data_IF_456136187148
#
_entry.id   IF_456136187148
#
_cell.length_a   1.000
_cell.length_b   1.000
_cell.length_c   1.000
_cell.angle_alpha   90.00
_cell.angle_beta   90.00
_cell.angle_gamma   90.00
#
_symmetry.space_group_name_H-M   'P 1'
#
loop_
_entity.id
_entity.type
_entity.pdbx_description
1 polymer ?
#
# COMPACT_ATOMS: atom_id res chain seq x y z
N UNK A 1 0.68 6.11 -19.09
CA UNK A 1 0.59 7.06 -18.15
C UNK A 1 0.52 6.33 -17.03
N UNK A 2 2.16 6.70 -16.07
CA UNK A 2 1.72 5.94 -14.53
C UNK A 2 0.70 7.19 -13.52
N UNK A 3 -0.37 6.61 -13.06
CA UNK A 3 -1.11 7.42 -12.33
C UNK A 3 -0.10 7.99 -11.20
N UNK A 4 0.00 9.44 -11.18
CA UNK A 4 0.44 10.25 -10.25
C UNK A 4 0.58 9.26 -8.73
N UNK A 5 1.43 9.33 -8.07
CA UNK A 5 1.44 8.86 -6.53
C UNK A 5 1.03 9.09 -5.55
N UNK A 6 0.80 10.69 -5.36
CA UNK A 6 -0.36 11.37 -4.95
C UNK A 6 -1.52 11.08 -4.53
N UNK A 7 -2.33 10.86 -6.32
CA UNK A 7 -3.23 10.20 -6.93
C UNK A 7 -3.90 9.12 -6.18
N UNK A 8 -2.70 8.36 -6.11
CA UNK A 8 -2.90 6.55 -5.35
C UNK A 8 -3.06 6.46 -3.96
N UNK A 9 -2.66 7.53 -3.47
CA UNK A 9 -2.49 7.72 -1.75
C UNK A 9 -3.72 8.45 -1.53
N UNK A 10 -4.33 9.33 -2.35
CA UNK A 10 -5.54 9.82 -2.41
C UNK A 10 -6.67 8.69 -2.04
N UNK A 11 -6.58 7.62 -3.06
CA UNK A 11 -7.25 6.61 -3.19
C UNK A 11 -7.54 5.95 -2.44
N UNK A 12 -6.02 5.01 -1.81
CA UNK A 12 -5.67 4.45 -0.30
C UNK A 12 -6.39 5.22 0.52
N UNK A 13 -6.15 5.99 1.05
CA UNK A 13 -6.97 7.24 2.42
C UNK A 13 -8.41 6.88 2.04
N UNK A 14 -9.21 7.11 1.03
CA UNK A 14 -10.59 7.07 0.84
C UNK A 14 -11.13 5.85 1.00
N UNK A 15 -9.97 4.90 0.35
CA UNK A 15 -10.56 3.30 0.74
C UNK A 15 -10.63 2.92 2.04
N UNK A 16 -10.17 3.21 2.92
CA UNK A 16 -9.78 2.83 4.46
C UNK A 16 -10.92 4.07 5.31
N UNK A 17 -11.04 5.10 4.78
CA UNK A 17 -11.78 6.34 6.04
C UNK A 17 -13.18 6.38 5.09
N UNK A 18 -13.55 6.57 3.72
CA UNK A 18 -14.84 6.80 3.45
C UNK A 18 -15.19 5.63 2.19
N UNK A 19 -16.56 4.61 2.33
CA UNK A 19 -16.87 3.95 2.04
C UNK A 19 -17.83 4.72 0.85
N UNK A 20 -18.05 6.08 1.39
CA UNK A 20 -18.83 6.72 0.07
C UNK A 20 -18.69 6.75 -1.39
N UNK A 21 -17.14 6.37 -1.55
CA UNK A 21 -16.30 6.73 -3.12
C UNK A 21 -16.97 4.90 -3.78
N UNK A 22 -17.50 4.11 -2.76
CA UNK A 22 -18.16 3.11 -3.70
C UNK A 22 -18.83 2.93 -5.13
N UNK A 23 -17.84 2.14 -5.66
CA UNK A 23 -17.81 2.12 -7.45
C UNK A 23 -19.16 2.07 -7.51
N UNK A 24 -20.04 1.51 -6.65
CA UNK A 24 -21.43 1.53 -6.74
C UNK A 24 -22.40 2.55 -7.30
N UNK A 25 -21.93 4.30 -6.51
CA UNK A 25 -22.47 5.37 -6.81
C UNK A 25 -22.03 5.44 -7.98
N UNK A 26 -20.95 5.24 -8.20
CA UNK A 26 -20.27 5.77 -9.92
C UNK A 26 -20.61 4.74 -11.12
N UNK A 27 -21.07 3.65 -10.91
CA UNK A 27 -21.27 2.63 -11.71
C UNK A 27 -22.57 3.29 -12.85
N UNK A 28 -23.77 3.80 -12.44
CA UNK A 28 -24.44 4.33 -13.35
C UNK A 28 -24.86 5.50 -13.55
N UNK A 29 -23.76 6.90 -13.21
CA UNK A 29 -23.98 8.46 -13.34
C UNK A 29 -23.23 8.71 -12.85
N UNK A 30 -22.55 10.15 -13.81
CA UNK A 30 -21.03 10.62 -13.39
C UNK A 30 -21.56 11.47 -12.15
N UNK A 31 -20.76 11.66 -11.11
CA UNK A 31 -20.84 12.63 -9.87
C UNK A 31 -21.83 14.34 -10.75
N UNK A 32 -23.06 14.52 -9.81
CA UNK A 32 -23.53 15.33 -9.88
C UNK A 32 -22.81 17.22 -9.44
N UNK A 33 -21.85 16.77 -8.64
CA UNK A 33 -20.67 17.74 -7.76
C UNK A 33 -19.46 17.52 -8.95
N UNK A 34 -18.95 18.53 -9.28
CA UNK A 34 -17.67 18.79 -9.73
C UNK A 34 -16.32 18.29 -9.35
N UNK A 35 -16.76 18.84 -7.67
CA UNK A 35 -15.18 18.22 -6.54
C UNK A 35 -15.40 16.56 -6.69
N UNK A 36 -15.97 16.12 -6.86
CA UNK A 36 -16.22 14.71 -6.73
C UNK A 36 -15.63 13.73 -8.04
N UNK A 37 -15.51 14.43 -8.96
CA UNK A 37 -14.91 13.97 -10.41
C UNK A 37 -13.68 13.31 -10.31
N UNK A 38 -12.52 14.35 -9.83
CA UNK A 38 -11.36 13.12 -9.43
C UNK A 38 -11.27 12.30 -9.04
N UNK A 39 -12.27 11.89 -8.11
CA UNK A 39 -12.10 10.69 -7.27
C UNK A 39 -13.14 9.61 -8.06
N UNK A 40 -14.06 10.24 -8.97
CA UNK A 40 -14.74 9.19 -9.63
C UNK A 40 -13.61 8.52 -10.70
N UNK A 41 -12.90 9.64 -11.57
CA UNK A 41 -11.76 8.75 -12.59
C UNK A 41 -10.84 8.13 -11.56
N UNK A 42 -10.58 8.26 -10.57
CA UNK A 42 -9.54 7.90 -10.37
C UNK A 42 -9.87 6.16 -9.56
N UNK A 43 -10.91 5.86 -9.11
CA UNK A 43 -11.92 4.77 -8.50
C UNK A 43 -11.98 4.12 -9.80
N UNK A 44 -12.09 4.60 -11.27
CA UNK A 44 -12.80 3.74 -12.41
C UNK A 44 -11.27 3.85 -13.14
N UNK A 45 -10.48 4.22 -12.92
CA UNK A 45 -9.03 3.54 -13.47
C UNK A 45 -7.92 2.54 -11.98
N UNK A 46 -9.00 2.41 -11.29
CA UNK A 46 -8.65 1.67 -10.33
C UNK A 46 -8.98 0.52 -10.37
N UNK A 47 -10.58 0.37 -10.72
CA UNK A 47 -11.23 -0.73 -11.35
C UNK A 47 -11.02 -1.11 -12.15
N UNK A 48 -10.59 -0.64 -13.75
CA UNK A 48 -10.19 -0.90 -14.73
C UNK A 48 -8.57 -1.57 -14.49
N UNK A 49 -7.54 -1.26 -13.25
CA UNK A 49 -6.42 -1.96 -13.45
C UNK A 49 -7.02 -3.24 -12.72
N UNK A 50 -7.89 -3.04 -11.87
CA UNK A 50 -7.99 -4.49 -10.86
C UNK A 50 -8.67 -5.31 -11.87
N UNK A 51 -9.28 -5.05 -12.87
CA UNK A 51 -9.74 -5.89 -14.28
C UNK A 51 -8.59 -6.31 -15.14
N UNK A 52 -8.13 -5.45 -15.11
CA UNK A 52 -6.56 -6.18 -15.51
C UNK A 52 -5.39 -7.04 -14.87
N UNK A 53 -5.41 -6.21 -13.93
CA UNK A 53 -4.67 -7.10 -12.81
C UNK A 53 -4.64 -8.76 -12.29
N UNK A 54 -5.90 -9.00 -12.05
CA UNK A 54 -6.74 -9.87 -11.73
C UNK A 54 -6.93 -10.64 -12.38
N UNK A 55 -7.43 -10.26 -13.36
CA UNK A 55 -8.28 -11.42 -13.79
C UNK A 55 -7.44 -10.88 -15.91
N UNK A 56 -6.32 -11.55 -16.30
CA UNK A 56 -5.53 -10.58 -17.54
C UNK A 56 -6.34 -11.45 -18.59
N UNK A 57 -6.96 -13.36 -18.34
CA UNK A 57 -7.88 -13.31 -19.13
C UNK A 57 -9.09 -13.00 -19.63
N UNK A 58 -9.76 -12.79 -18.47
CA UNK A 58 -10.82 -12.18 -18.68
C UNK A 58 -10.84 -10.80 -19.14
N UNK A 59 -9.82 -10.38 -19.10
CA UNK A 59 -9.58 -8.72 -19.47
C UNK A 59 -9.38 -9.08 -21.30
N UNK A 60 -8.09 -9.81 -21.59
CA UNK A 60 -8.11 -9.89 -22.73
C UNK A 60 -9.38 -10.81 -23.27
N UNK A 61 -10.27 -11.50 -23.27
CA UNK A 61 -11.46 -11.64 -23.56
C UNK A 61 -12.92 -10.34 -24.19
N UNK A 62 -12.34 -9.58 -22.92
CA UNK A 62 -13.06 -8.49 -23.29
C UNK A 62 -12.96 -7.73 -24.69
N UNK A 63 -11.55 -7.39 -24.76
CA UNK A 63 -11.28 -7.03 -25.82
C UNK A 63 -11.53 -7.30 -27.03
N UNK A 64 -10.77 -8.94 -26.92
CA UNK A 64 -11.61 -9.23 -28.35
C UNK A 64 -12.78 -9.94 -28.74
N UNK A 65 -13.73 -9.95 -27.82
CA UNK A 65 -15.02 -9.39 -27.53
C UNK A 65 -15.78 -8.31 -28.67
N UNK A 66 -15.02 -7.14 -28.05
CA UNK A 66 -15.25 -5.55 -28.33
C UNK A 66 -14.60 -5.54 -29.58
N UNK A 67 -13.80 -6.29 -29.78
CA UNK A 67 -13.33 -5.80 -31.29
C UNK A 67 -13.64 -6.56 -32.86
N UNK A 68 -14.24 -7.84 -31.97
CA UNK A 68 -15.52 -8.68 -32.70
C UNK A 68 -16.28 -7.92 -33.47
N UNK A 69 -17.18 -7.07 -32.33
CA UNK A 69 -18.24 -6.17 -32.58
C UNK A 69 -17.69 -5.47 -33.55
N UNK A 70 -16.74 -4.80 -33.19
CA UNK A 70 -16.47 -3.08 -34.10
C UNK A 70 -16.27 -3.72 -35.61
N UNK A 71 -15.70 -4.70 -35.64
CA UNK A 71 -15.12 -5.46 -36.93
C UNK A 71 -16.88 -5.91 -37.95
N UNK A 72 -17.77 -5.94 -36.91
CA UNK A 72 -18.96 -6.99 -37.85
C UNK A 72 -20.02 -5.44 -37.76
N UNK A 73 -19.50 -4.00 -37.20
CA UNK A 73 -20.39 -3.19 -37.43
C UNK A 73 -21.17 -2.94 -36.21
N UNK A 74 -21.08 -4.29 -35.41
CA UNK A 74 -22.19 -3.73 -34.19
C UNK A 74 -21.72 -2.72 -32.73
N UNK A 75 -22.73 -2.23 -32.13
CA UNK A 75 -22.07 -1.57 -31.08
C UNK A 75 -22.27 -3.29 -29.45
N UNK A 76 -20.95 -2.17 -29.75
CA UNK A 76 -20.95 -3.35 -27.94
C UNK A 76 -21.33 -2.28 -26.65
N UNK A 77 -22.42 -3.11 -26.32
CA UNK A 77 -22.45 -2.45 -24.51
C UNK A 77 -21.67 -3.02 -22.98
N UNK A 78 -21.11 -2.61 -22.96
CA UNK A 78 -20.03 -2.95 -21.99
C UNK A 78 -20.37 -3.62 -21.13
N UNK A 79 -21.96 -3.77 -20.11
CA UNK A 79 -22.44 -4.70 -19.43
C UNK A 79 -22.41 -6.33 -20.04
N UNK A 80 -23.00 -6.29 -21.48
CA UNK A 80 -22.97 -7.14 -22.08
C UNK A 80 -21.59 -8.25 -22.08
N UNK A 81 -20.79 -7.39 -23.12
CA UNK A 81 -19.63 -7.78 -22.88
C UNK A 81 -19.28 -8.27 -21.39
N UNK A 82 -18.85 -7.31 -20.30
CA UNK A 82 -18.37 -7.86 -18.90
C UNK A 82 -18.83 -8.71 -18.76
N UNK A 83 -20.47 -9.19 -18.61
CA UNK A 83 -20.74 -10.60 -17.98
C UNK A 83 -20.62 -11.61 -18.78
N UNK A 84 -20.24 -11.00 -20.35
CA UNK A 84 -19.89 -12.65 -21.04
C UNK A 84 -18.11 -13.33 -21.02
N UNK A 85 -17.79 -11.88 -20.90
CA UNK A 85 -16.24 -12.15 -20.71
C UNK A 85 -15.61 -12.21 -19.24
N UNK A 86 -16.23 -11.58 -18.19
CA UNK A 86 -16.18 -11.93 -16.76
C UNK A 86 -16.84 -12.90 -16.02
N UNK A 87 -17.75 -13.36 -16.54
CA UNK A 87 -18.67 -14.58 -16.08
C UNK A 87 -19.13 -13.71 -14.33
N UNK A 88 -19.26 -13.04 -14.42
CA UNK A 88 -19.89 -12.25 -13.16
C UNK A 88 -20.96 -11.36 -13.16
N UNK A 89 -21.70 -10.79 -12.36
CA UNK A 89 -22.68 -9.66 -12.84
C UNK A 89 -21.43 -8.31 -12.07
N UNK A 90 -22.17 -7.01 -12.31
CA UNK A 90 -21.90 -5.99 -12.14
C UNK A 90 -21.01 -5.64 -10.50
N UNK A 91 -22.76 -6.27 -9.95
CA UNK A 91 -22.68 -6.16 -8.59
C UNK A 91 -21.66 -7.12 -8.10
N UNK A 92 -21.59 -8.28 -8.27
CA UNK A 92 -20.63 -9.00 -7.74
C UNK A 92 -19.12 -8.53 -7.73
N UNK A 93 -18.68 -7.96 -8.92
CA UNK A 93 -17.40 -7.37 -9.60
C UNK A 93 -17.18 -5.93 -8.38
N UNK A 94 -17.77 -5.09 -7.82
CA UNK A 94 -18.01 -4.08 -6.97
C UNK A 94 -18.07 -4.60 -5.37
N UNK A 95 -18.26 -5.99 -4.96
CA UNK A 95 -18.10 -6.18 -4.13
C UNK A 95 -16.96 -6.61 -3.37
N UNK A 96 -16.20 -7.61 -4.73
CA UNK A 96 -14.64 -7.93 -4.80
C UNK A 96 -13.59 -6.84 -5.07
N UNK A 97 -14.14 -5.87 -5.56
CA UNK A 97 -13.10 -4.84 -5.83
C UNK A 97 -13.12 -4.09 -4.18
N UNK A 98 -14.75 -3.65 -3.91
CA UNK A 98 -14.13 -3.18 -2.78
C UNK A 98 -13.58 -3.54 -1.35
N UNK A 99 -13.62 -5.42 -1.20
CA UNK A 99 -12.70 -5.85 -0.78
C UNK A 99 -11.12 -6.00 -0.48
N UNK A 100 -10.52 -6.10 -2.16
CA UNK A 100 -8.77 -5.78 -2.81
C UNK A 100 -8.89 -3.98 -2.50
N UNK A 101 -9.42 -2.98 -2.85
CA UNK A 101 -9.19 -1.81 -2.20
C UNK A 101 -8.92 -1.86 -0.46
N UNK A 102 -10.06 -2.25 0.06
CA UNK A 102 -9.77 -2.27 1.14
C UNK A 102 -8.28 -2.89 1.97
N UNK A 103 -8.11 -3.67 1.33
CA UNK A 103 -6.63 -4.61 1.84
C UNK A 103 -5.76 -3.98 1.37
N UNK A 104 -5.61 -3.67 -0.21
CA UNK A 104 -4.44 -2.37 -0.20
C UNK A 104 -4.26 -1.26 0.54
N UNK A 105 -5.44 -0.66 0.69
CA UNK A 105 -5.74 0.43 1.85
C UNK A 105 -4.49 0.18 3.45
N UNK A 106 -5.05 -1.27 3.66
CA UNK A 106 -4.39 -1.73 4.66
C UNK A 106 -2.61 -2.26 4.92
N UNK A 107 -2.63 -2.69 3.66
CA UNK A 107 -1.01 -2.52 3.45
C UNK A 107 -0.20 -1.61 3.43
N UNK A 108 -0.90 -0.34 2.93
CA UNK A 108 -0.20 0.75 2.52
C UNK A 108 -0.14 1.25 3.98
N UNK A 109 -0.87 0.96 5.10
CA UNK A 109 -1.19 1.45 6.49
C UNK A 109 0.21 1.19 7.08
N UNK A 110 0.31 -0.68 6.69
CA UNK A 110 1.48 -0.52 7.25
C UNK A 110 2.63 -1.04 7.08
N UNK A 111 2.82 -0.46 5.82
CA UNK A 111 4.09 0.10 5.53
C UNK A 111 4.64 1.74 6.17
N UNK A 112 3.35 2.25 5.55
CA UNK A 112 3.56 3.51 6.75
C UNK A 112 4.01 3.54 7.94
N UNK A 113 3.30 2.47 8.83
CA UNK A 113 3.50 2.54 10.16
C UNK A 113 5.04 1.79 9.98
N UNK A 114 5.37 1.08 9.57
CA UNK A 114 6.67 0.62 9.54
C UNK A 114 8.10 1.91 9.14
N UNK A 115 7.45 2.65 7.80
CA UNK A 115 8.18 3.68 7.64
C UNK A 115 8.56 5.03 8.64
N UNK A 116 7.82 4.86 9.50
CA UNK A 116 7.51 5.93 10.73
C UNK A 116 8.37 5.43 11.95
N UNK A 117 8.49 3.59 12.14
CA UNK A 117 9.24 3.37 13.25
C UNK A 117 10.60 3.55 12.42
N UNK A 118 11.20 3.36 11.22
CA UNK A 118 12.48 3.49 11.06
C UNK A 118 12.64 4.99 10.90
N UNK A 119 12.06 5.89 10.68
CA UNK A 119 12.24 7.32 11.03
C UNK A 119 12.31 7.86 11.90
N UNK A 120 11.88 7.20 13.46
CA UNK A 120 12.13 7.33 14.54
C UNK A 120 13.47 6.43 15.50
N UNK A 121 13.48 5.64 14.43
CA UNK A 121 15.13 4.97 15.34
C UNK A 121 16.58 5.92 15.73
N UNK A 122 16.54 6.56 14.56
CA UNK A 122 17.91 7.56 14.46
C UNK A 122 17.86 8.37 15.77
N UNK A 123 16.49 8.56 16.20
CA UNK A 123 16.46 9.80 17.50
C UNK A 123 16.46 9.04 18.62
N UNK A 124 15.77 8.29 18.70
CA UNK A 124 15.56 6.58 19.87
C UNK A 124 17.37 6.45 20.01
N UNK A 125 18.20 5.80 18.64
CA UNK A 125 19.34 5.43 19.00
C UNK A 125 20.21 7.23 19.73
N UNK A 126 20.18 8.07 19.16
CA UNK A 126 20.82 9.46 19.61
C UNK A 126 20.40 9.82 20.90
N UNK A 127 19.02 9.60 21.35
CA UNK A 127 18.52 9.42 23.14
C UNK A 127 19.37 8.91 23.90
N UNK A 128 19.30 7.36 23.41
CA UNK A 128 19.97 6.56 24.20
C UNK A 128 21.23 6.36 24.36
N UNK A 129 22.34 7.23 23.45
CA UNK A 129 23.64 6.98 22.99
C UNK A 129 23.85 8.47 24.38
N UNK A 130 23.16 8.94 24.22
CA UNK A 130 23.49 10.41 25.27
C UNK A 130 22.34 9.85 26.57
N UNK A 131 21.86 9.14 26.89
CA UNK A 131 21.16 8.19 28.30
C UNK A 131 22.88 7.47 28.60
N UNK A 132 23.37 6.89 27.99
CA UNK A 132 24.42 5.87 28.47
C UNK A 132 25.83 6.64 28.55
N UNK A 133 25.99 7.49 27.64
CA UNK A 133 26.60 8.45 28.08
C UNK A 133 26.77 9.11 29.62
N UNK A 134 25.38 9.76 30.23
CA UNK A 134 25.59 10.25 31.17
C UNK A 134 25.73 9.12 32.31
N UNK A 135 25.29 8.15 32.29
CA UNK A 135 25.40 6.88 33.21
C UNK A 135 26.55 6.13 33.73
N UNK A 136 27.61 6.24 32.15
CA UNK A 136 28.83 6.24 32.57
C UNK A 136 30.03 7.36 33.12
N UNK A 137 29.09 8.71 32.95
CA UNK A 137 30.08 9.91 33.66
C UNK A 137 29.51 9.98 34.99
N UNK A 138 28.67 9.00 35.42
CA UNK A 138 27.92 9.01 36.81
C UNK A 138 28.37 7.76 37.68
N UNK A 139 29.03 6.63 36.78
CA UNK A 139 29.61 5.80 37.68
C UNK A 139 30.79 5.86 38.27
N UNK A 140 30.68 5.85 39.33
CA UNK A 140 32.35 6.11 40.21
C UNK A 140 33.40 5.81 39.36
N UNK A 141 34.69 6.10 39.63
CA UNK A 141 35.50 5.77 39.11
C UNK A 141 36.28 4.76 40.37
N UNK A 142 35.78 3.40 39.79
CA UNK A 142 36.81 2.05 39.96
C UNK A 142 38.15 2.27 40.16
N UNK A 143 38.57 2.03 40.64
CA UNK A 143 40.26 2.39 41.02
C UNK A 143 40.79 1.54 39.76
N UNK A 144 41.18 1.28 38.65
CA UNK A 144 42.02 0.14 37.99
C UNK A 144 42.27 -0.57 39.16
N UNK A 145 41.98 -1.96 39.17
CA UNK A 145 42.59 -3.12 40.08
C UNK A 145 44.19 -3.13 39.47
N UNK A 146 44.99 -2.51 40.00
CA UNK A 146 46.68 -2.13 40.07
C UNK A 146 46.89 -3.81 39.35
N UNK A 147 47.52 -3.80 38.00
CA UNK A 147 48.21 -5.30 37.68
C UNK A 147 48.57 -5.94 38.96
N UNK A 148 47.45 -7.14 39.19
CA UNK A 148 48.45 -7.66 40.13
C UNK A 148 49.85 -8.36 39.65
N UNK A 149 50.28 -7.38 40.40
CA UNK A 149 52.27 -8.09 39.43
C UNK A 149 52.35 -9.25 39.94
N UNK A 150 52.51 -10.54 38.71
CA UNK A 150 52.72 -11.39 38.47
C UNK A 150 54.29 -11.67 39.69
N UNK A 151 53.98 -13.00 40.54
CA UNK A 151 54.88 -13.41 41.59
C UNK A 151 55.91 -13.78 40.71
N UNK A 152 57.67 -13.43 40.35
CA UNK A 152 58.46 -13.99 39.77
C UNK A 152 58.70 -15.24 40.40
N UNK A 153 58.60 -15.85 39.45
CA UNK A 153 59.18 -17.46 40.26
C UNK A 153 60.43 -17.56 40.65
N UNK A 154 61.04 -17.96 41.72
CA UNK A 154 62.72 -17.83 42.34
C UNK A 154 62.62 -19.51 42.29
N UNK A 155 63.11 -20.20 41.56
CA UNK A 155 63.51 -21.46 41.20
C UNK A 155 63.78 -21.84 40.01
N UNK A 156 64.72 -21.25 39.36
CA UNK A 156 65.81 -22.02 38.20
C UNK A 156 67.18 -21.40 38.86
N UNK A 157 67.57 -22.70 39.21
CA UNK A 157 69.36 -22.87 39.21
C UNK A 157 69.50 -24.30 39.49
#
# INVERSE_FOLDING_TARGET
QQLGYERYLIYLKESLINPHSDLFRMGYRYPEHREDWPRFYLSSAMAVRYMQDRYPLQWQRFWESVARDKRSGKRSTFSTCFVNSYQMSLWDFHRKFAIHSKRQGYLYLFVALNSLIFAILPFAMFAIARKRRRRLLELPDLPLQDEESEPEDPDRT
#
